data_IF_247561118499
#
_entry.id   IF_247561118499
#
_cell.length_a   1.000
_cell.length_b   1.000
_cell.length_c   1.000
_cell.angle_alpha   90.00
_cell.angle_beta   90.00
_cell.angle_gamma   90.00
#
_symmetry.space_group_name_H-M   'P 1'
#
loop_
_entity.id
_entity.type
_entity.pdbx_description
1 polymer ?
#
# COMPACT_ATOMS: atom_id res chain seq x y z
N UNK A 1 34.60 -6.22 12.83
CA UNK A 1 34.94 -5.52 11.56
C UNK A 1 33.26 -4.10 11.08
N UNK A 2 33.17 -3.78 11.60
CA UNK A 2 31.78 -3.13 11.62
C UNK A 2 30.94 -2.96 10.84
N UNK A 3 29.16 -3.43 11.37
CA UNK A 3 28.25 -3.08 10.78
C UNK A 3 27.99 -2.05 10.26
N UNK A 4 28.62 -0.93 9.31
CA UNK A 4 28.77 0.33 9.14
C UNK A 4 28.14 0.40 8.01
N UNK A 5 27.09 1.60 7.72
CA UNK A 5 26.34 1.57 6.68
C UNK A 5 25.76 2.97 6.39
N UNK A 6 26.41 4.00 6.81
CA UNK A 6 26.40 5.37 6.72
C UNK A 6 27.36 6.32 5.66
N UNK A 7 28.36 5.51 4.97
CA UNK A 7 28.92 6.18 4.46
C UNK A 7 29.32 5.97 3.06
N UNK A 8 30.01 6.31 2.04
CA UNK A 8 30.43 6.21 0.54
C UNK A 8 31.41 4.37 0.73
N UNK A 9 31.82 4.20 1.72
CA UNK A 9 32.26 2.55 1.90
C UNK A 9 31.17 1.51 1.53
N UNK A 10 30.28 1.54 1.09
CA UNK A 10 29.24 0.76 0.56
C UNK A 10 29.58 0.69 -0.76
N UNK A 11 30.46 -0.25 -1.64
CA UNK A 11 30.77 -0.10 -3.01
C UNK A 11 29.87 -0.27 -4.13
N UNK A 12 28.80 -1.72 -3.35
CA UNK A 12 27.82 -2.46 -4.10
C UNK A 12 26.52 -2.66 -3.15
N UNK A 13 25.44 -1.83 -3.72
CA UNK A 13 24.12 -2.17 -3.24
C UNK A 13 23.64 -3.28 -4.07
N UNK A 14 22.49 -4.03 -3.31
CA UNK A 14 21.72 -5.09 -4.70
C UNK A 14 20.23 -4.87 -4.05
N UNK A 15 19.53 -4.45 -4.60
CA UNK A 15 18.19 -4.33 -4.31
C UNK A 15 17.61 -5.50 -4.92
N UNK A 16 16.56 -6.51 -4.30
CA UNK A 16 15.77 -8.05 -5.04
C UNK A 16 14.64 -6.82 -5.71
N UNK A 17 13.86 -7.41 -6.22
CA UNK A 17 12.80 -6.88 -6.76
C UNK A 17 12.86 -5.47 -7.30
N UNK A 18 12.07 -5.11 -8.78
CA UNK A 18 12.01 -4.13 -9.53
C UNK A 18 10.52 -3.29 -9.26
N UNK A 19 9.86 -3.65 -7.55
CA UNK A 19 8.36 -2.84 -7.78
C UNK A 19 9.09 -1.53 -7.22
N UNK A 20 7.82 -0.40 -6.72
CA UNK A 20 7.80 1.03 -6.18
C UNK A 20 8.83 0.76 -4.96
N UNK A 21 8.66 -0.06 -4.12
CA UNK A 21 9.49 -0.36 -2.68
C UNK A 21 10.89 -0.53 -3.50
N UNK A 22 11.06 -1.48 -4.14
CA UNK A 22 13.09 -2.13 -4.65
C UNK A 22 13.04 -0.28 -5.68
N UNK A 23 11.92 0.20 -6.50
CA UNK A 23 12.79 1.41 -7.24
C UNK A 23 13.55 2.25 -6.22
N UNK A 24 12.57 2.84 -5.59
CA UNK A 24 12.58 3.63 -4.41
C UNK A 24 13.84 3.78 -3.60
N UNK A 25 13.64 2.32 -2.77
CA UNK A 25 15.09 2.07 -2.28
C UNK A 25 16.20 2.48 -3.20
N UNK A 26 16.31 1.86 -4.08
CA UNK A 26 17.93 1.76 -4.99
C UNK A 26 17.79 3.68 -5.25
N UNK A 27 16.72 4.04 -5.31
CA UNK A 27 16.80 5.17 -5.90
C UNK A 27 17.98 6.02 -4.72
N UNK A 28 17.42 5.78 -2.74
CA UNK A 28 17.90 6.28 -2.02
C UNK A 28 19.42 5.63 -1.91
N UNK A 29 19.80 4.44 -2.18
CA UNK A 29 20.82 3.89 -1.86
C UNK A 29 22.18 3.85 -2.69
N UNK A 30 21.52 5.23 -4.52
CA UNK A 30 22.41 5.61 -5.35
C UNK A 30 22.89 6.94 -4.20
N UNK A 31 22.18 7.45 -3.45
CA UNK A 31 22.84 8.64 -2.48
C UNK A 31 24.25 8.11 -1.69
N UNK A 32 24.15 6.45 -1.47
CA UNK A 32 24.85 6.39 -0.36
C UNK A 32 25.94 5.33 -1.29
N UNK A 33 25.94 4.39 -1.87
CA UNK A 33 26.91 3.53 -2.93
C UNK A 33 27.52 3.85 -3.99
N UNK A 34 28.22 3.00 -4.45
CA UNK A 34 28.64 3.49 -5.76
C UNK A 34 28.43 3.53 -7.00
N UNK A 35 27.77 1.83 -6.78
CA UNK A 35 26.72 1.21 -7.54
C UNK A 35 25.58 0.40 -6.90
N UNK A 36 24.71 0.90 -7.52
CA UNK A 36 23.32 -0.07 -6.91
C UNK A 36 22.48 -1.13 -8.32
N UNK A 37 22.42 -2.32 -8.12
CA UNK A 37 21.64 -3.37 -8.68
C UNK A 37 20.31 -3.54 -8.41
N UNK A 38 19.67 -3.45 -9.70
CA UNK A 38 18.19 -3.84 -8.87
C UNK A 38 17.95 -5.10 -9.39
N UNK A 39 17.34 -6.26 -8.97
CA UNK A 39 17.55 -7.59 -9.70
C UNK A 39 16.11 -8.16 -9.56
N UNK A 40 15.38 -7.79 -10.51
CA UNK A 40 14.09 -8.38 -10.42
C UNK A 40 13.98 -9.93 -11.84
N UNK A 41 12.73 -10.33 -11.36
CA UNK A 41 12.12 -11.70 -12.11
C UNK A 41 11.29 -11.94 -13.33
N UNK A 42 10.95 -10.20 -13.56
CA UNK A 42 10.28 -10.15 -14.82
C UNK A 42 11.40 -9.64 -15.79
N UNK A 43 10.68 -9.52 -17.26
CA UNK A 43 11.56 -8.82 -17.92
C UNK A 43 9.75 -7.36 -18.02
N UNK A 44 10.76 -6.65 -17.73
CA UNK A 44 9.31 -4.96 -17.54
C UNK A 44 9.29 -4.69 -19.21
N UNK A 45 7.87 -4.10 -18.93
CA UNK A 45 6.97 -3.79 -19.98
C UNK A 45 7.49 -1.83 -20.39
N UNK A 46 8.19 -1.36 -21.52
CA UNK A 46 8.66 -0.34 -21.73
C UNK A 46 7.24 1.05 -21.29
N UNK A 47 5.96 0.03 -21.44
CA UNK A 47 5.18 1.14 -21.32
C UNK A 47 4.25 0.81 -19.94
N UNK A 48 2.91 1.77 -19.86
CA UNK A 48 2.20 1.47 -18.60
C UNK A 48 1.32 0.16 -18.46
N UNK A 49 2.14 -0.59 -18.96
CA UNK A 49 1.17 -2.13 -18.74
C UNK A 49 1.77 -3.12 -17.46
N UNK A 50 0.62 -3.86 -16.72
CA UNK A 50 0.36 -4.65 -15.85
C UNK A 50 1.64 -5.84 -16.25
N UNK A 51 2.37 -6.02 -14.85
CA UNK A 51 3.17 -6.98 -15.33
C UNK A 51 2.84 -8.97 -14.41
N UNK A 52 3.80 -9.73 -14.62
CA UNK A 52 2.91 -10.85 -13.86
C UNK A 52 3.51 -11.11 -12.59
N UNK A 53 4.77 -10.20 -12.17
CA UNK A 53 5.12 -9.66 -10.66
C UNK A 53 4.92 -9.02 -9.96
N UNK A 54 3.93 -8.11 -10.01
CA UNK A 54 3.12 -7.56 -9.39
C UNK A 54 1.36 -7.42 -9.93
N UNK A 55 0.81 -8.87 -9.40
CA UNK A 55 -0.36 -9.23 -9.69
C UNK A 55 -1.35 -8.34 -8.99
N UNK A 56 -1.26 -7.79 -8.07
CA UNK A 56 -2.14 -6.49 -7.82
C UNK A 56 -2.42 -5.32 -8.33
N UNK A 57 -1.27 -5.17 -9.32
CA UNK A 57 -1.66 -4.08 -10.46
C UNK A 57 -2.54 -3.61 -11.23
N UNK A 58 -3.60 -4.83 -11.41
CA UNK A 58 -4.59 -4.62 -12.29
C UNK A 58 -5.80 -4.70 -11.28
N UNK A 59 -5.93 -3.87 -9.65
CA UNK A 59 -6.87 -3.95 -8.77
C UNK A 59 -6.79 -2.57 -8.30
N UNK A 60 -7.85 -1.92 -7.41
CA UNK A 60 -7.52 -0.48 -6.91
C UNK A 60 -6.40 -0.12 -6.32
N UNK A 61 -5.64 0.69 -6.50
CA UNK A 61 -4.49 1.61 -6.06
C UNK A 61 -5.32 2.97 -5.83
N UNK A 62 -4.95 3.73 -4.89
CA UNK A 62 -4.89 5.01 -4.57
C UNK A 62 -3.46 5.44 -4.35
N UNK A 63 -2.90 6.64 -4.11
CA UNK A 63 -1.79 7.18 -3.97
C UNK A 63 -2.06 8.42 -2.95
N UNK A 64 -2.28 7.42 -1.69
CA UNK A 64 -2.73 8.80 -0.39
C UNK A 64 -1.98 9.88 -0.54
N UNK A 65 -2.19 10.72 0.88
CA UNK A 65 -1.53 11.92 0.33
C UNK A 65 0.16 11.82 0.92
N UNK A 66 0.12 11.31 2.48
CA UNK A 66 1.42 10.63 2.78
C UNK A 66 2.74 10.40 1.83
N UNK A 67 2.17 9.13 0.72
CA UNK A 67 2.83 8.69 -0.13
C UNK A 67 3.20 9.68 -1.64
N UNK A 68 2.14 11.05 -1.74
CA UNK A 68 2.31 11.78 -2.81
C UNK A 68 3.84 12.90 -2.46
N UNK A 69 3.71 13.15 -0.66
CA UNK A 69 4.73 13.77 -0.11
C UNK A 69 5.81 13.22 -0.10
N UNK A 70 6.26 12.15 -0.14
CA UNK A 70 6.89 11.21 0.22
C UNK A 70 7.55 10.57 -1.15
N UNK A 71 7.11 10.59 -1.88
CA UNK A 71 7.07 10.79 -3.79
C UNK A 71 8.02 11.70 -4.00
N UNK A 72 7.27 12.88 -3.76
CA UNK A 72 8.10 14.57 -4.23
C UNK A 72 8.98 14.56 -3.78
N UNK A 73 9.56 14.06 -2.36
CA UNK A 73 10.68 14.05 -1.63
C UNK A 73 11.97 13.67 -2.01
N UNK A 74 11.22 12.29 -2.65
CA UNK A 74 12.33 11.51 -3.10
C UNK A 74 12.35 11.84 -4.68
N UNK A 75 11.58 12.25 -5.24
CA UNK A 75 11.90 12.34 -6.73
C UNK A 75 10.94 13.42 -7.09
N UNK A 76 11.95 14.34 -6.59
CA UNK A 76 11.22 16.08 -7.19
C UNK A 76 9.82 16.76 -8.33
N UNK A 77 9.23 17.04 -8.60
CA UNK A 77 8.43 16.98 -9.49
C UNK A 77 7.53 15.85 -9.97
N UNK A 78 7.31 15.36 -9.21
CA UNK A 78 6.45 13.48 -8.98
C UNK A 78 5.43 13.69 -9.64
N UNK A 79 4.74 15.11 -9.10
CA UNK A 79 3.24 15.05 -8.70
C UNK A 79 2.58 15.34 -9.88
N UNK A 80 3.55 16.63 -10.75
CA UNK A 80 3.22 17.50 -11.73
C UNK A 80 3.39 16.60 -12.87
N UNK A 81 4.31 15.67 -13.18
CA UNK A 81 4.29 14.43 -14.00
C UNK A 81 3.14 13.85 -14.02
N UNK A 82 2.78 13.00 -12.96
CA UNK A 82 1.90 12.40 -12.81
C UNK A 82 0.38 12.90 -13.43
N UNK A 83 0.39 14.24 -13.00
CA UNK A 83 -0.76 15.00 -13.47
C UNK A 83 -0.74 15.21 -14.53
N UNK A 84 0.32 15.40 -15.50
CA UNK A 84 0.71 15.45 -17.05
C UNK A 84 0.22 14.14 -17.75
N UNK A 85 0.35 13.37 -17.07
CA UNK A 85 0.17 11.95 -17.90
C UNK A 85 -1.22 11.55 -18.11
N UNK A 86 -2.18 12.36 -16.60
CA UNK A 86 -3.56 12.15 -17.04
C UNK A 86 -4.13 11.10 -15.99
N UNK A 87 -3.54 11.44 -14.67
CA UNK A 87 -4.02 10.79 -13.52
C UNK A 87 -4.64 11.49 -12.87
N UNK A 88 -5.70 10.72 -12.72
CA UNK A 88 -7.31 11.39 -11.65
C UNK A 88 -6.71 12.08 -10.27
N UNK A 89 -7.03 12.62 -9.88
CA UNK A 89 -7.11 13.56 -8.68
C UNK A 89 -8.70 13.98 -7.96
N UNK A 90 -9.48 12.85 -6.74
CA UNK A 90 -10.26 12.93 -6.22
C UNK A 90 -9.92 13.30 -4.86
N UNK A 91 -10.77 14.41 -4.41
CA UNK A 91 -10.85 15.09 -2.91
C UNK A 91 -12.09 14.14 -2.10
N UNK A 92 -11.52 14.25 -1.11
CA UNK A 92 -12.14 13.57 -0.01
C UNK A 92 -12.82 14.34 1.23
N UNK A 93 -13.51 14.35 1.37
CA UNK A 93 -15.09 13.77 1.00
C UNK A 93 -15.66 14.17 0.27
N UNK A 94 -14.96 15.22 -0.40
CA UNK A 94 -16.06 16.09 -1.37
C UNK A 94 -16.28 15.59 -2.83
N UNK A 95 -16.01 15.13 -3.13
CA UNK A 95 -16.00 13.81 -4.92
C UNK A 95 -16.49 12.93 -4.74
N UNK A 96 -16.74 12.20 -3.66
CA UNK A 96 -16.81 10.77 -2.96
C UNK A 96 -18.49 10.79 -2.36
N UNK A 97 -19.11 9.74 -3.18
CA UNK A 97 -20.45 9.33 -2.60
C UNK A 97 -19.76 7.77 -1.42
N UNK A 98 -19.86 8.21 -0.33
CA UNK A 98 -19.29 6.98 0.59
C UNK A 98 -20.26 6.52 1.64
N UNK A 99 -20.45 5.08 1.76
CA UNK A 99 -21.40 4.75 3.18
C UNK A 99 -20.45 3.78 3.93
N UNK A 100 -20.14 3.98 4.81
CA UNK A 100 -19.89 3.12 6.41
C UNK A 100 -20.27 3.59 7.51
N UNK A 101 -19.91 2.40 8.17
CA UNK A 101 -20.80 2.31 9.71
C UNK A 101 -22.43 2.39 9.73
N UNK A 102 -23.21 2.15 8.40
CA UNK A 102 -24.58 2.55 8.34
C UNK A 102 -24.61 3.85 8.00
N UNK A 103 -23.86 4.66 7.65
CA UNK A 103 -24.12 6.27 7.89
C UNK A 103 -23.31 7.12 6.18
N UNK A 104 -24.66 7.89 5.58
CA UNK A 104 -23.49 8.41 4.44
C UNK A 104 -22.80 9.35 5.11
N UNK A 105 -21.38 9.66 4.70
CA UNK A 105 -21.05 10.74 4.69
C UNK A 105 -21.37 12.31 3.66
N UNK A 106 -20.82 13.03 4.78
CA UNK A 106 -21.38 14.31 4.56
C UNK A 106 -20.12 15.17 3.18
N UNK A 107 -20.66 15.29 1.75
CA UNK A 107 -20.00 15.96 0.99
C UNK A 107 -19.09 17.11 1.28
N UNK A 108 -18.25 17.59 2.15
CA UNK A 108 -18.12 18.24 2.57
C UNK A 108 -16.36 18.94 1.84
N UNK A 109 -16.20 20.06 2.05
CA UNK A 109 -14.64 20.63 1.04
C UNK A 109 -13.57 19.96 1.26
N UNK A 110 -13.11 18.89 0.40
CA UNK A 110 -12.30 18.02 0.39
C UNK A 110 -10.88 18.41 1.34
N UNK A 111 -10.68 17.39 2.67
CA UNK A 111 -9.34 17.91 3.43
C UNK A 111 -8.39 17.01 2.99
N UNK A 112 -8.34 15.82 1.73
CA UNK A 112 -7.53 15.08 1.91
C UNK A 112 -7.58 14.35 0.20
N UNK A 113 -6.77 14.51 -0.66
CA UNK A 113 -6.58 14.08 -2.37
C UNK A 113 -5.97 12.79 -2.53
N UNK A 114 -6.60 12.39 -3.29
CA UNK A 114 -5.62 10.63 -3.64
C UNK A 114 -5.54 11.08 -5.25
N UNK A 115 -4.71 10.42 -5.97
CA UNK A 115 -4.52 10.24 -7.19
C UNK A 115 -4.81 8.78 -7.84
N UNK A 116 -5.76 8.30 -8.31
CA UNK A 116 -6.39 7.28 -8.48
C UNK A 116 -5.73 6.79 -10.18
N UNK A 117 -5.86 7.13 -10.69
CA UNK A 117 -4.69 6.54 -12.28
C UNK A 117 -4.14 5.32 -11.60
N UNK A 118 -4.11 4.18 -12.52
CA UNK A 118 -3.30 2.63 -13.12
C UNK A 118 -2.42 2.72 -12.02
N UNK A 119 -1.80 1.73 -11.33
CA UNK A 119 -0.34 1.09 -10.58
C UNK A 119 0.69 1.15 -11.29
N UNK A 120 0.16 0.53 -12.90
CA UNK A 120 1.08 0.61 -13.62
C UNK A 120 1.76 1.63 -14.25
N UNK A 121 1.04 2.93 -14.35
CA UNK A 121 1.57 4.12 -14.75
C UNK A 121 2.35 4.65 -13.60
N UNK A 122 2.26 4.61 -12.70
CA UNK A 122 2.54 5.01 -11.49
C UNK A 122 4.13 4.61 -11.42
N UNK A 123 4.21 3.21 -11.74
CA UNK A 123 5.62 2.63 -11.53
C UNK A 123 6.20 2.52 -12.69
N UNK A 124 5.43 3.15 -13.91
CA UNK A 124 6.31 3.11 -15.21
C UNK A 124 7.23 4.78 -15.02
N UNK A 125 6.26 5.75 -14.45
CA UNK A 125 7.19 6.98 -14.37
C UNK A 125 8.41 6.77 -12.76
N UNK A 126 8.03 5.83 -12.01
CA UNK A 126 8.93 5.79 -10.84
C UNK A 126 10.45 5.26 -11.68
N UNK A 127 9.76 3.81 -12.27
CA UNK A 127 10.95 3.69 -13.28
C UNK A 127 11.83 3.96 -13.88
N UNK A 128 11.08 4.80 -14.69
CA UNK A 128 11.71 5.84 -16.16
C UNK A 128 12.62 6.96 -15.19
N UNK A 129 12.18 7.42 -14.01
CA UNK A 129 12.55 8.72 -12.90
C UNK A 129 14.15 7.64 -12.39
N UNK A 130 14.12 6.99 -11.52
CA UNK A 130 14.88 5.78 -11.00
C UNK A 130 15.96 5.44 -12.21
N UNK A 131 15.67 4.87 -12.84
CA UNK A 131 16.69 4.49 -13.90
C UNK A 131 17.50 5.15 -14.61
N UNK A 132 17.32 6.72 -14.76
CA UNK A 132 18.00 7.68 -15.29
C UNK A 132 19.43 7.74 -14.53
N UNK A 133 19.45 7.26 -13.12
CA UNK A 133 20.31 7.64 -12.73
C UNK A 133 21.59 6.22 -13.03
N UNK A 134 22.73 6.81 -13.51
CA UNK A 134 23.44 6.34 -14.60
C UNK A 134 24.29 4.84 -13.17
N UNK A 135 23.92 5.22 -12.07
CA UNK A 135 24.44 4.54 -10.46
C UNK A 135 23.65 2.98 -10.35
N UNK A 136 22.27 3.22 -10.97
CA UNK A 136 21.61 2.09 -10.77
C UNK A 136 21.42 1.31 -12.25
N UNK A 137 21.67 -0.46 -12.09
CA UNK A 137 21.43 -0.85 -13.07
C UNK A 137 20.63 -1.97 -12.41
N UNK A 138 19.39 -2.18 -14.12
CA UNK A 138 18.19 -3.37 -14.12
C UNK A 138 18.91 -4.55 -13.98
N UNK A 139 19.33 -5.45 -13.67
CA UNK A 139 19.20 -6.78 -14.31
C UNK A 139 17.28 -7.45 -13.99
N UNK A 140 16.86 -7.56 -15.34
CA UNK A 140 15.64 -8.16 -15.58
C UNK A 140 15.76 -9.47 -15.99
N UNK A 141 14.39 -10.42 -16.19
CA UNK A 141 14.00 -11.93 -16.13
C UNK A 141 15.23 -12.67 -15.41
N UNK A 142 15.63 -12.44 -14.09
CA UNK A 142 16.73 -12.87 -13.45
C UNK A 142 15.82 -12.94 -11.90
N UNK A 143 16.18 -14.17 -11.15
CA UNK A 143 15.40 -14.44 -9.73
C UNK A 143 16.97 -14.61 -8.56
N UNK A 144 16.51 -14.06 -7.56
CA UNK A 144 17.29 -14.64 -6.55
C UNK A 144 17.32 -15.68 -5.89
N UNK A 145 17.75 -16.61 -6.28
CA UNK A 145 17.93 -17.87 -5.17
C UNK A 145 17.91 -18.51 -3.79
N UNK A 146 18.78 -16.97 -3.06
CA UNK A 146 19.59 -17.53 -2.24
C UNK A 146 20.52 -16.16 -1.84
N UNK A 147 21.05 -15.81 -0.84
CA UNK A 147 21.61 -15.28 -0.04
C UNK A 147 23.18 -15.59 -0.12
N UNK A 148 24.21 -15.10 0.02
CA UNK A 148 25.47 -15.22 -0.36
C UNK A 148 26.45 -15.17 1.38
N UNK A 149 26.78 -15.46 1.94
CA UNK A 149 27.37 -15.54 3.40
C UNK A 149 27.33 -16.27 4.61
N UNK A 150 27.20 -15.93 5.50
CA UNK A 150 26.71 -16.76 6.76
C UNK A 150 26.17 -16.11 8.07
N UNK A 151 25.86 -16.43 8.78
CA UNK A 151 24.84 -15.72 9.63
C UNK A 151 25.47 -15.10 10.62
N UNK A 152 26.43 -14.10 10.69
CA UNK A 152 26.90 -13.01 11.36
C UNK A 152 26.75 -11.76 9.81
N UNK A 153 26.63 -12.54 8.29
CA UNK A 153 26.65 -11.47 7.63
C UNK A 153 26.29 -11.65 6.23
N UNK A 154 25.69 -11.31 5.48
CA UNK A 154 25.66 -11.06 4.15
C UNK A 154 26.35 -10.46 2.83
N UNK A 155 27.11 -11.00 2.40
CA UNK A 155 27.81 -10.79 1.21
C UNK A 155 27.49 -10.64 -0.04
N UNK A 156 26.40 -10.46 -0.65
CA UNK A 156 25.50 -11.16 -1.89
C UNK A 156 24.43 -11.45 -2.21
N UNK A 157 24.21 -11.84 -3.95
CA UNK A 157 22.96 -12.82 -3.64
C UNK A 157 23.37 -13.96 -4.82
N UNK A 158 22.78 -15.24 -4.85
CA UNK A 158 22.37 -15.99 -5.77
C UNK A 158 21.28 -15.78 -6.55
N UNK A 159 21.72 -15.77 -7.76
CA UNK A 159 20.58 -15.24 -9.52
C UNK A 159 20.74 -16.47 -10.22
N UNK A 160 19.70 -16.73 -10.73
CA UNK A 160 19.45 -17.37 -11.81
C UNK A 160 18.57 -17.01 -12.59
N UNK A 161 18.83 -17.02 -14.22
CA UNK A 161 18.05 -16.76 -14.82
C UNK A 161 17.18 -17.35 -15.54
N UNK A 162 15.94 -16.59 -15.98
CA UNK A 162 14.37 -17.03 -16.31
C UNK A 162 14.70 -17.08 -17.58
N UNK A 163 13.87 -18.11 -18.48
CA UNK A 163 13.26 -18.40 -19.33
C UNK A 163 13.32 -19.30 -20.12
N UNK A 164 13.04 -19.83 -21.77
CA UNK A 164 13.60 -20.67 -21.82
C UNK A 164 14.71 -20.42 -22.97
N UNK A 165 15.47 -21.90 -22.48
CA UNK A 165 17.08 -21.66 -22.70
C UNK A 165 18.09 -20.53 -22.34
N UNK A 166 17.73 -20.13 -20.56
CA UNK A 166 18.19 -19.74 -19.78
C UNK A 166 19.09 -20.46 -18.95
N UNK A 167 20.24 -20.36 -18.72
CA UNK A 167 21.31 -20.80 -17.73
C UNK A 167 21.02 -20.89 -16.30
N UNK A 168 20.61 -22.59 -16.56
CA UNK A 168 19.89 -23.14 -14.73
C UNK A 168 20.79 -22.60 -13.85
N UNK A 169 22.03 -22.29 -14.25
CA UNK A 169 23.08 -22.51 -13.17
C UNK A 169 22.86 -21.36 -12.27
N UNK A 170 23.04 -21.19 -11.03
CA UNK A 170 23.02 -20.00 -10.06
C UNK A 170 24.16 -19.16 -10.07
N UNK A 171 24.34 -18.00 -10.74
CA UNK A 171 25.76 -17.20 -10.61
C UNK A 171 25.74 -16.19 -9.65
N UNK A 172 26.60 -15.80 -8.76
CA UNK A 172 27.35 -15.14 -7.26
C UNK A 172 27.35 -14.02 -7.84
N UNK A 173 26.08 -12.62 -7.60
CA UNK A 173 26.74 -11.45 -7.53
C UNK A 173 27.14 -10.45 -5.88
N UNK A 174 28.04 -10.38 -5.47
CA UNK A 174 28.77 -9.88 -4.44
C UNK A 174 27.90 -8.68 -4.48
N UNK A 175 27.77 -8.32 -3.10
CA UNK A 175 27.38 -6.82 -2.16
C UNK A 175 27.69 -6.54 -1.41
N UNK A 176 27.71 -5.08 -0.64
CA UNK A 176 28.00 -4.95 0.34
C UNK A 176 26.94 -5.18 1.53
N UNK A 177 25.59 -4.54 0.54
CA UNK A 177 24.59 -4.52 1.04
C UNK A 177 22.84 -5.40 0.50
N UNK A 178 22.31 -6.31 0.73
CA UNK A 178 21.42 -6.55 -0.22
C UNK A 178 19.93 -5.90 1.07
N UNK A 179 18.96 -5.86 -0.33
CA UNK A 179 17.73 -5.22 0.23
C UNK A 179 16.64 -5.76 -0.46
N UNK A 180 15.86 -6.96 0.44
CA UNK A 180 15.20 -7.61 -0.04
C UNK A 180 13.36 -6.65 0.13
N UNK A 181 12.98 -6.15 -1.58
CA UNK A 181 12.23 -5.95 -1.35
C UNK A 181 11.20 -6.70 -2.83
N UNK A 182 11.02 -7.76 -2.38
CA UNK A 182 10.40 -8.64 -3.64
C UNK A 182 9.21 -8.87 -3.20
N UNK A 183 8.12 -8.04 -2.59
CA UNK A 183 6.99 -7.76 -1.69
C UNK A 183 6.59 -9.19 -0.85
N UNK A 184 5.03 -9.49 -0.85
CA UNK A 184 4.42 -10.54 -0.42
C UNK A 184 5.32 -12.24 -0.73
N UNK A 185 5.52 -12.30 -1.30
CA UNK A 185 6.27 -13.49 -1.95
C UNK A 185 7.77 -13.50 -1.46
N UNK A 186 8.52 -12.67 -0.31
CA UNK A 186 9.63 -12.59 -0.32
C UNK A 186 9.61 -14.00 0.33
N UNK A 187 11.43 -14.56 -0.13
CA UNK A 187 11.64 -16.09 0.53
C UNK A 187 12.78 -15.45 1.77
N UNK A 188 13.31 -14.59 1.93
CA UNK A 188 14.21 -14.33 3.08
C UNK A 188 14.35 -14.95 3.94
N UNK A 189 13.32 -15.68 5.04
CA UNK A 189 13.32 -16.61 5.33
C UNK A 189 14.12 -17.51 4.83
N UNK A 190 14.06 -18.72 4.04
CA UNK A 190 14.50 -19.58 3.73
C UNK A 190 15.98 -19.17 3.34
N UNK A 191 16.09 -17.99 2.60
CA UNK A 191 17.72 -17.59 2.59
C UNK A 191 18.21 -17.27 3.61
N UNK A 192 17.85 -16.94 4.72
CA UNK A 192 18.50 -16.26 5.49
C UNK A 192 18.95 -17.97 6.37
N UNK A 193 17.82 -18.85 6.69
CA UNK A 193 18.52 -19.92 7.02
C UNK A 193 19.32 -21.09 6.40
N UNK A 194 19.38 -20.33 4.92
CA UNK A 194 20.43 -21.51 4.09
C UNK A 194 22.03 -20.83 4.40
N UNK A 195 21.90 -19.45 4.79
CA UNK A 195 23.18 -19.05 5.42
C UNK A 195 23.30 -19.23 6.88
N UNK A 196 22.49 -19.97 7.83
CA UNK A 196 22.96 -20.18 9.04
C UNK A 196 21.92 -18.97 9.73
N UNK A 197 21.22 -18.23 9.24
CA UNK A 197 20.58 -16.83 10.31
C UNK A 197 19.57 -17.54 10.31
N UNK A 198 18.92 -16.69 11.62
CA UNK A 198 17.57 -17.06 11.78
C UNK A 198 16.33 -16.23 11.39
N UNK A 199 15.00 -16.95 10.59
CA UNK A 199 14.36 -16.27 9.71
C UNK A 199 13.59 -15.19 10.98
N UNK A 200 13.17 -14.07 10.22
CA UNK A 200 12.25 -13.34 11.48
C UNK A 200 11.08 -13.90 12.06
N UNK A 201 10.97 -13.57 13.09
CA UNK A 201 8.87 -14.14 13.47
C UNK A 201 7.78 -13.05 12.81
N UNK A 202 7.17 -13.86 12.22
CA UNK A 202 5.92 -13.32 11.23
C UNK A 202 5.16 -13.12 12.44
N UNK A 203 4.23 -12.23 12.15
CA UNK A 203 2.97 -11.69 12.97
C UNK A 203 1.59 -11.63 11.49
N UNK A 204 0.74 -12.49 11.84
CA UNK A 204 -0.32 -13.01 10.42
C UNK A 204 -1.67 -12.37 11.14
N UNK A 205 -2.20 -11.20 10.10
CA UNK A 205 -3.76 -11.34 10.05
C UNK A 205 -4.65 -11.30 8.80
N UNK A 206 -5.67 -12.42 8.88
CA UNK A 206 -6.14 -13.02 7.74
C UNK A 206 -7.71 -12.71 8.22
N UNK A 207 -8.29 -12.19 7.03
CA UNK A 207 -9.57 -11.93 6.90
C UNK A 207 -10.33 -12.70 6.01
N UNK A 208 -9.54 -13.21 5.13
CA UNK A 208 -9.71 -13.85 3.97
C UNK A 208 -10.29 -12.70 3.06
N UNK A 209 -10.27 -11.94 3.19
CA UNK A 209 -10.57 -10.72 2.22
C UNK A 209 -10.23 -11.25 0.72
N UNK A 210 -11.27 -10.64 -0.55
CA UNK A 210 -11.17 -11.42 -1.67
C UNK A 210 -11.66 -9.87 -2.08
N UNK A 211 -10.68 -9.76 -3.90
CA UNK A 211 -11.44 -8.80 -4.88
C UNK A 211 -11.77 -9.47 -6.09
N UNK A 212 -12.74 -8.75 -6.73
CA UNK A 212 -13.23 -8.88 -8.31
C UNK A 212 -13.09 -7.51 -8.63
N UNK A 213 -12.21 -7.30 -9.64
CA UNK A 213 -12.25 -6.12 -10.18
C UNK A 213 -12.05 -6.00 -11.84
N UNK A 214 -12.92 -5.02 -12.39
CA UNK A 214 -13.32 -5.48 -13.65
C UNK A 214 -13.19 -3.54 -14.34
N UNK A 215 -12.65 -2.98 -14.98
CA UNK A 215 -12.47 -1.45 -15.84
C UNK A 215 -13.75 -1.71 -16.57
N UNK A 216 -14.23 -0.26 -16.29
CA UNK A 216 -15.46 0.31 -16.85
C UNK A 216 -15.00 1.65 -17.89
N UNK A 217 -15.71 1.54 -19.19
CA UNK A 217 -15.84 3.43 -19.30
C UNK A 217 -17.27 3.69 -19.15
N UNK A 218 -16.89 5.34 -18.48
CA UNK A 218 -17.95 5.50 -17.42
C UNK A 218 -19.49 5.88 -18.40
N UNK A 219 -20.23 6.26 -18.37
CA UNK A 219 -21.64 6.88 -19.10
C UNK A 219 -21.17 7.93 -19.32
N UNK A 220 -21.43 8.67 -20.54
CA UNK A 220 -21.07 9.47 -21.36
C UNK A 220 -21.96 10.99 -20.29
N UNK A 221 -22.90 10.85 -19.95
CA UNK A 221 -24.17 11.82 -19.44
C UNK A 221 -23.81 10.66 -18.13
N UNK A 222 -24.26 11.54 -16.67
CA UNK A 222 -24.59 11.02 -14.99
C UNK A 222 -25.29 12.54 -14.49
N UNK A 223 -26.47 12.54 -15.27
CA UNK A 223 -27.52 13.28 -14.94
C UNK A 223 -27.75 13.38 -13.66
N UNK A 224 -27.95 14.17 -12.66
CA UNK A 224 -28.14 13.53 -10.75
C UNK A 224 -27.37 13.70 -10.13
N UNK A 225 -25.73 13.58 -11.00
CA UNK A 225 -24.76 13.42 -9.78
C UNK A 225 -23.24 14.16 -10.02
N UNK A 226 -22.90 14.74 -9.05
CA UNK A 226 -21.23 15.39 -9.35
C UNK A 226 -20.44 14.82 -8.77
N UNK A 227 -20.68 13.27 -8.18
CA UNK A 227 -19.71 12.67 -7.60
C UNK A 227 -19.12 11.87 -8.79
N UNK A 228 -17.27 11.91 -8.48
CA UNK A 228 -16.40 11.16 -9.45
C UNK A 228 -16.24 9.78 -8.98
N UNK A 229 -17.11 9.42 -7.68
CA UNK A 229 -16.68 8.08 -7.33
C UNK A 229 -17.30 7.43 -6.05
N UNK A 230 -17.47 6.63 -6.09
CA UNK A 230 -18.04 5.47 -5.32
C UNK A 230 -17.56 4.45 -3.92
N UNK A 231 -18.20 4.81 -2.94
CA UNK A 231 -17.61 3.75 -1.91
C UNK A 231 -18.11 3.27 -0.67
N UNK A 232 -18.27 1.88 -0.49
CA UNK A 232 -19.17 1.55 0.18
C UNK A 232 -18.72 0.41 0.88
N UNK A 233 -17.99 0.85 2.14
CA UNK A 233 -17.23 0.26 3.03
C UNK A 233 -17.62 -0.92 3.47
N UNK A 234 -16.85 -1.99 3.79
CA UNK A 234 -17.33 -3.48 4.72
C UNK A 234 -17.27 -3.27 6.11
N UNK A 235 -18.27 -3.23 6.70
CA UNK A 235 -17.98 -3.59 8.34
C UNK A 235 -18.25 -4.89 8.78
N UNK A 236 -18.55 -4.88 10.38
CA UNK A 236 -18.51 -6.56 10.43
C UNK A 236 -20.04 -6.94 10.62
N UNK A 237 -21.24 -6.17 10.38
CA UNK A 237 -22.54 -6.38 10.18
C UNK A 237 -22.52 -6.39 8.75
N UNK A 238 -21.79 -6.12 7.45
CA UNK A 238 -21.81 -5.91 6.35
C UNK A 238 -19.96 -6.36 5.31
N UNK A 239 -19.81 -7.27 5.60
CA UNK A 239 -18.54 -7.86 5.09
C UNK A 239 -18.36 -7.92 3.75
N UNK A 240 -19.15 -7.18 2.92
CA UNK A 240 -18.64 -7.27 1.72
C UNK A 240 -18.67 -5.74 1.36
N UNK A 241 -18.48 -5.25 0.23
CA UNK A 241 -18.00 -3.75 -0.13
C UNK A 241 -17.69 -3.65 -1.19
N UNK A 242 -17.95 -2.47 -1.64
CA UNK A 242 -17.85 -2.17 -3.37
C UNK A 242 -17.02 -0.52 -3.71
N UNK A 243 -15.99 -0.44 -4.83
CA UNK A 243 -15.67 0.83 -5.02
C UNK A 243 -15.30 1.22 -6.34
N UNK A 244 -15.75 2.27 -6.79
CA UNK A 244 -15.71 2.79 -8.37
C UNK A 244 -14.82 4.26 -8.67
N UNK A 245 -13.79 4.06 -8.69
CA UNK A 245 -12.97 5.27 -8.96
C UNK A 245 -12.52 5.29 -10.32
N UNK A 246 -12.19 6.61 -10.78
CA UNK A 246 -11.86 7.34 -12.41
C UNK A 246 -10.35 6.85 -12.28
N UNK A 247 -9.89 6.56 -13.72
CA UNK A 247 -8.53 5.52 -13.82
C UNK A 247 -7.99 6.83 -14.86
N UNK A 248 -8.50 7.87 -15.56
CA UNK A 248 -8.24 8.59 -16.46
C UNK A 248 -9.14 7.87 -18.28
N UNK A 249 -8.37 9.11 -19.34
CA UNK A 249 -9.51 8.79 -20.24
C UNK A 249 -11.04 8.27 -20.12
N UNK A 250 -12.04 8.87 -19.28
CA UNK A 250 -13.03 8.22 -19.49
C UNK A 250 -13.56 6.92 -18.86
N UNK A 251 -12.38 6.04 -18.34
CA UNK A 251 -12.32 4.83 -17.58
C UNK A 251 -12.49 4.88 -16.31
N UNK A 252 -13.31 4.12 -15.31
CA UNK A 252 -13.39 3.71 -14.22
C UNK A 252 -12.68 2.18 -13.72
N UNK A 253 -12.40 2.21 -12.67
CA UNK A 253 -11.97 0.62 -12.01
C UNK A 253 -13.24 0.61 -10.82
N UNK A 254 -13.62 -0.43 -11.12
CA UNK A 254 -14.76 -1.39 -10.05
C UNK A 254 -14.16 -2.40 -9.62
N UNK A 255 -13.95 -2.20 -8.09
CA UNK A 255 -13.24 -3.57 -6.80
C UNK A 255 -14.56 -3.50 -6.22
N UNK A 256 -15.07 -4.85 -6.38
CA UNK A 256 -16.02 -5.53 -5.35
C UNK A 256 -15.48 -6.15 -4.11
N UNK A 257 -15.61 -6.07 -3.16
CA UNK A 257 -14.39 -7.16 -1.96
C UNK A 257 -15.67 -8.22 -1.33
N UNK A 258 -15.52 -9.31 -0.59
CA UNK A 258 -16.02 -9.81 0.38
C UNK A 258 -14.94 -10.67 1.39
N UNK A 259 -14.96 -10.85 2.67
CA UNK A 259 -14.41 -11.44 3.38
C UNK A 259 -14.53 -13.17 2.88
N UNK A 260 -14.05 -13.71 3.84
CA UNK A 260 -13.97 -15.34 3.29
C UNK A 260 -15.42 -15.76 3.45
N UNK A 261 -15.56 -16.74 2.73
CA UNK A 261 -17.26 -16.95 2.10
C UNK A 261 -18.17 -16.02 1.80
N UNK A 262 -17.39 -14.87 1.50
CA UNK A 262 -18.48 -13.85 0.71
C UNK A 262 -17.55 -13.08 -0.25
N UNK A 263 -16.90 -13.82 -1.09
CA UNK A 263 -15.76 -14.27 -2.68
C UNK A 263 -16.85 -12.88 -3.28
N UNK A 264 -16.67 -12.44 -3.94
CA UNK A 264 -16.85 -12.00 -5.42
C UNK A 264 -16.49 -12.99 -6.52
N UNK A 265 -17.24 -12.95 -7.51
CA UNK A 265 -16.93 -14.09 -8.63
C UNK A 265 -15.70 -13.21 -9.36
N UNK A 266 -15.31 -13.98 -10.57
CA UNK A 266 -14.80 -13.83 -11.68
C UNK A 266 -15.06 -14.12 -13.03
N UNK A 267 -16.70 -14.30 -12.34
CA UNK A 267 -17.39 -14.55 -13.94
C UNK A 267 -17.95 -13.02 -14.34
N UNK A 268 -18.31 -12.88 -15.47
CA UNK A 268 -18.59 -11.48 -15.81
C UNK A 268 -20.40 -11.14 -15.46
N UNK A 269 -21.23 -12.24 -15.77
CA UNK A 269 -22.76 -11.54 -15.18
C UNK A 269 -22.75 -11.92 -13.75
N UNK A 270 -21.94 -12.49 -13.04
CA UNK A 270 -22.00 -12.98 -11.46
C UNK A 270 -21.17 -11.80 -10.96
N UNK A 271 -20.56 -11.01 -11.37
CA UNK A 271 -19.89 -9.80 -11.33
C UNK A 271 -20.73 -8.24 -10.77
N UNK A 272 -21.77 -8.24 -11.85
CA UNK A 272 -23.04 -6.91 -11.53
C UNK A 272 -23.97 -7.80 -10.69
N UNK A 273 -23.95 -8.82 -10.73
CA UNK A 273 -25.37 -9.26 -10.07
C UNK A 273 -25.18 -9.37 -8.30
N UNK A 274 -23.38 -9.67 -7.81
CA UNK A 274 -22.80 -9.38 -7.11
C UNK A 274 -22.70 -8.28 -6.50
N UNK A 275 -22.95 -7.20 -7.17
CA UNK A 275 -22.91 -6.00 -6.82
C UNK A 275 -24.27 -5.27 -6.16
N UNK A 276 -25.04 -5.78 -7.06
CA UNK A 276 -26.64 -5.52 -6.40
C UNK A 276 -26.60 -5.98 -4.95
N UNK A 277 -26.33 -6.70 -3.91
CA UNK A 277 -25.99 -7.30 -2.58
C UNK A 277 -25.60 -5.99 -1.79
N UNK A 278 -24.61 -5.24 -2.47
CA UNK A 278 -24.71 -3.53 -1.81
C UNK A 278 -25.89 -3.18 -1.16
N UNK A 279 -25.89 -2.47 -0.29
CA UNK A 279 -27.07 -1.93 0.61
C UNK A 279 -27.48 -1.02 0.33
N UNK A 280 -27.09 -0.32 -1.12
CA UNK A 280 -27.73 0.87 -1.49
C UNK A 280 -27.21 0.64 -3.36
N UNK A 281 -28.08 0.83 -3.81
CA UNK A 281 -28.13 0.69 -5.68
C UNK A 281 -27.00 1.33 -6.35
N UNK A 282 -26.59 2.35 -5.19
CA UNK A 282 -25.55 3.06 -6.63
C UNK A 282 -24.28 2.64 -7.33
N UNK A 283 -23.78 1.42 -6.78
CA UNK A 283 -23.00 0.92 -7.47
C UNK A 283 -23.54 0.46 -8.72
N UNK A 284 -24.51 -0.42 -8.09
CA UNK A 284 -25.27 -1.20 -9.42
C UNK A 284 -26.05 -1.07 -10.75
N UNK A 285 -26.55 0.35 -10.20
CA UNK A 285 -27.18 1.64 -11.21
C UNK A 285 -26.16 2.14 -11.84
N UNK A 286 -24.90 2.47 -11.40
CA UNK A 286 -23.47 3.30 -12.35
C UNK A 286 -23.35 2.05 -13.17
N UNK A 287 -23.34 0.30 -12.85
CA UNK A 287 -22.86 -0.77 -13.41
C UNK A 287 -23.67 -0.89 -14.58
N UNK A 288 -24.98 -0.64 -14.14
CA UNK A 288 -26.12 -0.84 -15.35
C UNK A 288 -25.85 0.14 -16.63
N UNK A 289 -25.60 1.25 -16.67
CA UNK A 289 -25.23 2.22 -17.33
C UNK A 289 -23.41 2.29 -17.95
N UNK A 290 -22.94 1.76 -17.24
CA UNK A 290 -21.42 1.63 -17.77
C UNK A 290 -20.86 0.60 -18.79
N UNK A 291 -19.95 0.73 -20.06
CA UNK A 291 -19.85 -0.07 -20.85
C UNK A 291 -18.38 -0.92 -19.82
N UNK A 292 -18.16 -2.62 -19.85
CA UNK A 292 -17.68 -3.34 -19.19
C UNK A 292 -16.40 -3.28 -20.33
N UNK A 293 -14.72 -2.89 -20.03
CA UNK A 293 -13.47 -2.57 -20.99
C UNK A 293 -12.52 -3.63 -20.89
N UNK A 294 -12.88 -4.68 -19.62
CA UNK A 294 -11.64 -5.44 -19.37
C UNK A 294 -12.72 -7.14 -18.92
N UNK A 295 -11.67 -8.03 -18.86
CA UNK A 295 -12.28 -8.83 -17.84
C UNK A 295 -12.68 -8.70 -15.99
N UNK A 296 -12.81 -9.93 -15.40
CA UNK A 296 -13.11 -9.08 -14.22
C UNK A 296 -11.23 -10.22 -13.41
N UNK A 297 -10.60 -9.85 -13.02
CA UNK A 297 -9.59 -9.79 -12.00
C UNK A 297 -9.74 -10.16 -10.82
N UNK A 298 -9.64 -11.60 -10.02
CA UNK A 298 -9.23 -12.05 -8.94
C UNK A 298 -8.22 -11.71 -8.17
N UNK A 299 -8.26 -11.29 -6.72
CA UNK A 299 -7.34 -11.22 -5.69
C UNK A 299 -7.99 -11.67 -4.65
N UNK A 300 -6.92 -12.75 -4.25
CA UNK A 300 -7.26 -13.25 -2.37
C UNK A 300 -6.12 -13.25 -1.98
N UNK A 301 -4.77 -12.95 -2.03
CA UNK A 301 -3.68 -13.06 -1.16
C UNK A 301 -3.63 -11.08 -0.19
N UNK A 302 -4.50 -11.33 0.61
CA UNK A 302 -4.82 -9.83 0.92
C UNK A 302 -4.22 -10.22 2.73
N UNK A 303 -3.58 -11.26 3.28
CA UNK A 303 -3.20 -11.28 4.98
C UNK A 303 -2.39 -10.15 5.20
N UNK A 304 -2.52 -9.39 6.40
CA UNK A 304 -1.45 -8.38 6.85
C UNK A 304 -0.55 -9.08 7.76
N UNK A 305 0.61 -9.15 7.12
CA UNK A 305 2.01 -9.86 7.53
C UNK A 305 3.26 -8.82 7.91
N UNK A 306 3.28 -8.67 9.27
CA UNK A 306 4.93 -7.92 9.73
C UNK A 306 5.75 -8.93 9.92
N UNK A 307 7.10 -8.79 9.46
CA UNK A 307 7.91 -9.61 9.65
C UNK A 307 9.00 -8.80 10.60
N UNK A 308 9.16 -9.05 12.04
CA UNK A 308 9.47 -9.18 12.77
C UNK A 308 11.46 -8.91 12.79
N UNK A 309 11.98 -8.49 11.99
CA UNK A 309 13.15 -8.29 11.81
C UNK A 309 14.38 -7.12 13.01
N UNK A 310 13.62 -6.94 13.57
CA UNK A 310 13.58 -5.80 15.04
C UNK A 310 13.78 -6.47 15.84
N UNK A 311 13.35 -7.87 16.24
CA UNK A 311 13.28 -8.84 17.58
C UNK A 311 15.19 -9.21 17.22
N UNK A 312 15.47 -9.37 18.60
CA UNK A 312 16.26 -10.27 18.66
C UNK A 312 16.43 -11.74 18.40
N UNK A 313 17.47 -12.08 17.98
CA UNK A 313 18.00 -13.30 17.56
C UNK A 313 19.39 -13.13 16.45
N UNK A 314 19.85 -14.37 15.83
CA UNK A 314 20.46 -14.25 14.78
C UNK A 314 20.39 -13.78 13.73
N UNK A 315 20.72 -12.21 13.51
CA UNK A 315 20.72 -11.44 12.52
C UNK A 315 21.93 -11.10 11.21
N UNK A 316 21.80 -11.25 10.61
CA UNK A 316 23.48 -10.91 9.87
C UNK A 316 23.62 -9.50 9.35
N UNK A 317 24.41 -8.73 9.75
CA UNK A 317 24.60 -7.09 8.93
C UNK A 317 24.17 -7.63 7.41
N UNK A 318 24.04 -6.69 6.65
CA UNK A 318 24.30 -6.33 5.27
C UNK A 318 22.97 -6.71 4.45
N UNK A 319 21.48 -6.89 5.54
CA UNK A 319 20.53 -7.33 4.60
C UNK A 319 19.30 -6.77 5.49
N UNK A 320 18.82 -5.90 4.46
CA UNK A 320 17.86 -5.45 4.37
C UNK A 320 16.18 -5.60 4.21
N UNK A 321 15.26 -5.87 5.01
CA UNK A 321 13.67 -5.71 4.32
C UNK A 321 12.80 -4.84 4.15
N UNK A 322 12.00 -4.25 2.96
CA UNK A 322 11.26 -3.22 2.67
C UNK A 322 10.20 -3.51 1.84
N UNK A 323 9.84 -2.81 2.16
CA UNK A 323 7.71 -2.73 1.09
C UNK A 323 7.23 -4.05 2.04
N UNK A 324 6.24 -4.46 1.12
CA UNK A 324 5.87 -6.11 1.70
C UNK A 324 6.63 -7.28 2.29
N UNK A 325 7.29 -7.00 1.86
CA UNK A 325 8.67 -8.03 2.01
C UNK A 325 8.43 -7.65 3.88
N UNK A 326 9.02 -6.23 3.88
CA UNK A 326 8.78 -6.31 5.74
C UNK A 326 7.21 -6.29 6.42
N UNK A 327 6.34 -5.40 5.63
CA UNK A 327 5.42 -5.30 6.11
C UNK A 327 4.06 -5.19 4.82
N UNK A 328 3.42 -6.06 5.10
CA UNK A 328 2.61 -6.09 3.94
C UNK A 328 1.15 -5.96 4.85
N UNK A 329 0.45 -4.86 2.98
CA UNK A 329 -0.87 -4.90 4.51
C UNK A 329 -2.39 -5.20 3.65
N UNK A 330 -3.26 -5.68 4.19
CA UNK A 330 -4.60 -5.57 3.30
C UNK A 330 -4.71 -4.13 2.49
N UNK A 331 -4.99 -4.28 1.11
CA UNK A 331 -5.15 -3.53 0.27
C UNK A 331 -6.12 -2.20 0.26
N UNK A 332 -7.40 -2.77 1.39
CA UNK A 332 -8.76 -2.10 1.19
C UNK A 332 -8.36 -0.86 1.85
N UNK A 333 -7.19 -0.47 2.56
CA UNK A 333 -6.84 0.77 3.26
C UNK A 333 -5.79 1.59 2.42
N UNK A 334 -5.55 1.44 1.20
CA UNK A 334 -5.05 2.21 -0.06
C UNK A 334 -3.72 2.29 0.92
N UNK A 335 -2.83 1.76 1.26
CA UNK A 335 -1.60 2.57 2.86
C UNK A 335 -0.33 1.70 1.57
N UNK A 336 -0.08 0.53 0.87
CA UNK A 336 0.49 0.18 0.90
C UNK A 336 1.89 0.61 0.08
N UNK A 337 1.18 1.44 -1.08
CA UNK A 337 2.26 2.68 -1.97
C UNK A 337 2.90 3.54 -0.81
N UNK A 338 1.93 4.65 0.01
CA UNK A 338 2.18 5.05 0.46
C UNK A 338 3.36 4.80 1.84
N UNK A 339 3.50 3.55 2.15
CA UNK A 339 4.44 2.74 3.25
C UNK A 339 5.75 2.48 2.23
N UNK A 340 5.16 2.23 0.86
CA UNK A 340 6.85 2.14 0.11
C UNK A 340 7.83 3.32 0.31
N UNK A 341 6.99 4.14 0.08
CA UNK A 341 7.31 5.55 -0.09
C UNK A 341 8.14 6.04 1.50
N UNK A 342 7.67 6.06 2.17
CA UNK A 342 7.43 6.63 3.39
C UNK A 342 8.72 5.58 4.13
N UNK A 343 8.73 4.11 3.65
CA UNK A 343 10.33 3.19 4.50
C UNK A 343 11.29 3.78 3.46
N UNK A 344 11.03 4.21 2.25
CA UNK A 344 12.20 4.92 1.22
C UNK A 344 12.78 5.92 2.35
N UNK A 345 12.21 7.17 2.44
CA UNK A 345 12.13 8.59 3.18
C UNK A 345 13.09 7.86 4.38
N UNK A 346 12.40 6.96 5.35
CA UNK A 346 13.31 6.90 6.63
C UNK A 346 14.31 5.73 6.15
N UNK A 347 14.69 5.17 4.91
CA UNK A 347 15.92 4.67 4.86
C UNK A 347 17.06 5.97 4.60
N UNK A 348 16.31 6.72 3.80
CA UNK A 348 17.32 7.98 3.20
C UNK A 348 17.95 8.78 5.23
N UNK A 349 17.09 8.79 5.78
CA UNK A 349 16.82 9.55 6.74
C UNK A 349 17.85 8.68 8.16
N UNK A 350 17.62 7.22 7.64
CA UNK A 350 18.63 6.71 8.82
C UNK A 350 20.00 6.46 8.10
N UNK A 351 20.26 6.75 6.71
CA UNK A 351 21.63 6.42 6.46
C UNK A 351 22.34 7.98 6.53
N UNK A 352 22.07 9.27 6.54
CA UNK A 352 22.10 9.85 6.33
C UNK A 352 22.17 10.86 7.85
N UNK A 353 22.94 10.02 8.85
CA UNK A 353 23.22 10.37 9.68
C UNK A 353 24.28 10.56 10.14
N UNK A 354 25.01 12.14 10.16
CA UNK A 354 26.34 12.13 10.16
C UNK A 354 26.99 12.32 11.78
N UNK A 355 26.08 11.94 12.39
CA UNK A 355 26.26 11.89 14.17
C UNK A 355 26.78 10.35 14.22
N UNK A 356 26.41 9.45 13.57
CA UNK A 356 27.12 8.18 13.84
C UNK A 356 26.53 6.91 12.50
N UNK A 357 27.41 6.01 12.17
CA UNK A 357 27.28 5.44 10.99
C UNK A 357 26.32 4.41 11.59
N UNK A 358 25.44 4.03 11.04
CA UNK A 358 24.15 3.40 11.52
C UNK A 358 24.64 1.77 11.20
N UNK A 359 23.99 1.03 12.00
CA UNK A 359 23.75 -0.39 12.09
C UNK A 359 22.77 -1.02 11.15
N UNK A 360 23.07 -2.06 10.47
CA UNK A 360 21.58 -2.77 9.55
C UNK A 360 20.50 -3.13 10.71
N UNK A 361 20.79 -3.27 12.16
CA UNK A 361 19.90 -3.12 13.06
C UNK A 361 19.02 -2.00 13.29
N UNK A 362 19.57 -0.86 13.21
CA UNK A 362 19.10 0.45 13.25
C UNK A 362 18.47 0.95 12.02
N UNK A 363 18.78 0.83 11.11
CA UNK A 363 18.31 0.80 10.07
C UNK A 363 17.10 0.43 9.46
N UNK A 364 17.01 -1.21 9.71
CA UNK A 364 16.07 -1.86 9.61
C UNK A 364 14.86 -1.84 10.75
N UNK A 365 15.21 -0.95 11.79
CA UNK A 365 14.18 -0.77 12.70
C UNK A 365 13.70 0.43 12.75
N UNK A 366 13.99 1.39 11.59
CA UNK A 366 13.62 2.92 10.97
C UNK A 366 12.94 2.75 9.93
N UNK A 367 12.91 1.37 8.57
CA UNK A 367 11.96 0.92 7.97
C UNK A 367 10.74 0.37 8.61
N UNK A 368 10.62 -0.20 9.57
CA UNK A 368 9.39 -1.18 10.26
C UNK A 368 8.63 0.18 11.02
N UNK A 369 9.54 0.68 11.49
CA UNK A 369 8.98 2.16 12.38
C UNK A 369 8.10 2.87 11.65
N UNK A 370 8.76 3.33 10.09
CA UNK A 370 8.00 3.91 9.13
C UNK A 370 6.67 2.97 8.52
N UNK A 371 6.38 1.99 9.10
CA UNK A 371 5.21 1.44 8.70
C UNK A 371 4.92 0.95 9.71
N UNK A 372 4.47 0.97 10.97
CA UNK A 372 4.10 1.11 11.94
C UNK A 372 2.08 1.77 11.91
N UNK A 373 2.34 2.75 11.94
CA UNK A 373 1.12 3.64 11.33
C UNK A 373 0.09 2.53 10.59
N UNK A 374 0.84 2.34 9.49
CA UNK A 374 -0.21 1.51 9.11
C UNK A 374 -0.80 0.16 9.26
N UNK A 375 0.31 -0.70 9.86
CA UNK A 375 -0.21 -1.91 10.23
C UNK A 375 -1.31 -1.47 11.74
N UNK A 376 -0.97 -0.45 12.31
CA UNK A 376 -1.58 -0.09 13.50
C UNK A 376 -3.43 0.14 13.05
N UNK A 377 -3.71 0.93 11.79
CA UNK A 377 -4.78 1.02 11.37
C UNK A 377 -5.94 -0.02 10.47
N UNK A 378 -4.60 -0.99 9.86
CA UNK A 378 -4.86 -2.00 8.86
C UNK A 378 -4.70 -3.55 9.50
N UNK A 379 -4.46 -3.59 10.62
CA UNK A 379 -4.88 -4.71 11.65
C UNK A 379 -5.76 -4.61 12.87
N UNK A 380 -5.92 -3.26 13.38
CA UNK A 380 -6.56 -3.06 14.43
C UNK A 380 -8.44 -3.26 13.88
N UNK A 381 -8.36 -2.73 12.60
CA UNK A 381 -9.93 -2.70 11.71
C UNK A 381 -10.10 -4.15 11.58
N UNK A 382 -8.94 -4.89 11.08
CA UNK A 382 -9.30 -6.15 10.27
C UNK A 382 -9.45 -7.19 12.03
N UNK A 383 -9.12 -6.67 12.92
CA UNK A 383 -9.30 -7.46 14.45
C UNK A 383 -11.01 -8.06 14.57
N UNK A 384 -11.72 -6.75 14.26
CA UNK A 384 -12.87 -6.56 14.26
C UNK A 384 -13.90 -7.63 13.25
N UNK A 385 -13.09 -7.97 12.10
CA UNK A 385 -14.06 -8.29 11.47
C UNK A 385 -14.20 -9.76 11.90
N UNK A 386 -15.44 -10.51 11.30
CA UNK A 386 -15.90 -11.70 11.38
C UNK A 386 -14.98 -12.78 10.41
N UNK A 387 -14.18 -13.66 10.95
CA UNK A 387 -13.29 -14.90 10.83
C UNK A 387 -12.20 -14.03 10.61
N UNK A 388 -11.68 -13.56 11.16
CA UNK A 388 -10.20 -12.94 11.10
C UNK A 388 -9.36 -13.83 11.72
N UNK A 389 -8.70 -14.39 11.27
CA UNK A 389 -7.43 -15.17 11.99
C UNK A 389 -6.01 -15.01 12.21
N UNK A 390 -4.74 -15.35 12.63
CA UNK A 390 -3.82 -14.93 12.97
C UNK A 390 -3.76 -14.97 14.12
N UNK A 391 -2.22 -15.18 14.68
CA UNK A 391 -1.39 -14.48 15.94
C UNK A 391 -1.79 -12.93 16.17
N UNK A 392 -1.57 -12.19 15.33
CA UNK A 392 -1.74 -10.83 15.66
C UNK A 392 -3.20 -9.78 15.82
N UNK A 393 -4.39 -11.24 15.96
CA UNK A 393 -6.15 -10.99 15.90
C UNK A 393 -5.86 -11.21 17.50
N UNK A 394 -4.89 -11.43 18.24
CA UNK A 394 -5.59 -11.27 20.13
C UNK A 394 -5.66 -9.69 20.18
N UNK A 395 -6.96 -9.68 20.97
CA UNK A 395 -6.64 -8.02 22.05
C UNK A 395 -5.98 -7.84 22.69
N UNK A 396 -5.48 -6.98 23.02
CA UNK A 396 -4.62 -6.21 23.98
C UNK A 396 -5.38 -5.86 25.24
N UNK A 397 -4.90 -5.65 26.30
CA UNK A 397 -5.45 -5.30 27.26
C UNK A 397 -6.01 -3.54 27.72
N UNK A 398 -5.45 -2.63 26.42
CA UNK A 398 -5.85 -1.35 26.08
C UNK A 398 -6.82 -1.26 25.14
N UNK A 399 -6.55 -2.45 24.65
CA UNK A 399 -7.59 -2.53 23.09
C UNK A 399 -9.10 -2.07 23.31
N UNK A 400 -9.85 -2.17 24.15
CA UNK A 400 -11.24 -2.13 24.59
C UNK A 400 -11.36 -0.48 24.68
N UNK A 401 -10.89 0.14 25.52
CA UNK A 401 -10.70 1.43 25.80
C UNK A 401 -10.56 2.32 24.76
N UNK A 402 -9.40 2.27 24.00
CA UNK A 402 -9.05 2.46 22.51
C UNK A 402 -10.44 2.15 21.78
N UNK A 403 -10.65 1.35 21.44
CA UNK A 403 -11.45 0.55 20.52
C UNK A 403 -12.93 1.50 20.58
N UNK A 404 -13.24 1.62 21.66
CA UNK A 404 -14.58 2.12 22.24
C UNK A 404 -13.82 3.93 21.60
N UNK A 405 -13.34 4.55 21.89
CA UNK A 405 -13.02 5.76 21.30
C UNK A 405 -12.95 6.10 19.92
N UNK A 406 -12.46 5.23 19.34
CA UNK A 406 -12.21 5.06 17.72
C UNK A 406 -13.63 4.83 17.06
N UNK A 407 -14.62 3.89 18.04
CA UNK A 407 -15.64 3.92 17.47
C UNK A 407 -16.42 5.23 17.53
N UNK A 408 -16.38 5.82 18.09
CA UNK A 408 -16.91 7.26 18.26
C UNK A 408 -16.46 8.60 17.68
N UNK A 409 -14.93 8.03 17.35
CA UNK A 409 -14.40 9.14 15.87
C UNK A 409 -15.41 8.68 14.74
N UNK A 410 -15.26 7.17 14.54
CA UNK A 410 -15.85 6.79 12.97
C UNK A 410 -17.57 7.06 13.01
N UNK A 411 -17.95 7.09 14.20
CA UNK A 411 -19.21 7.56 13.87
C UNK A 411 -19.78 9.21 14.10
N UNK A 412 -18.44 10.15 14.06
CA UNK A 412 -18.65 11.68 13.98
C UNK A 412 -17.93 12.11 12.64
N UNK A 413 -16.68 11.53 11.71
CA UNK A 413 -15.87 12.14 10.83
C UNK A 413 -17.00 11.44 9.78
N UNK A 414 -17.94 11.24 9.80
CA UNK A 414 -18.61 11.05 8.32
C UNK A 414 -19.91 12.66 8.40
N UNK A 415 -19.70 13.32 9.44
CA UNK A 415 -20.45 14.55 9.39
C UNK A 415 -19.59 16.10 9.86
N UNK A 416 -18.74 15.43 11.10
CA UNK A 416 -18.29 16.48 11.47
C UNK A 416 -16.59 17.00 11.51
N UNK A 417 -16.64 17.93 10.47
CA UNK A 417 -15.36 18.12 9.77
C UNK A 417 -14.55 18.71 11.08
N UNK A 418 -14.45 18.35 12.60
CA UNK A 418 -13.43 18.90 13.44
C UNK A 418 -12.93 17.51 13.75
N UNK A 419 -13.32 16.52 13.55
CA UNK A 419 -13.25 14.94 13.60
C UNK A 419 -13.01 14.04 12.56
N UNK A 420 -13.63 14.58 11.47
CA UNK A 420 -13.70 14.09 9.88
C UNK A 420 -12.31 14.68 8.88
N UNK A 421 -11.56 15.37 9.60
CA UNK A 421 -10.27 16.19 8.99
C UNK A 421 -9.04 15.53 9.77
N UNK A 422 -8.80 15.20 11.10
CA UNK A 422 -7.86 14.53 11.46
C UNK A 422 -7.86 13.33 11.39
N UNK A 423 -9.23 12.60 10.95
CA UNK A 423 -9.23 11.26 10.69
C UNK A 423 -8.97 10.61 9.43
N UNK A 424 -8.95 11.79 8.70
CA UNK A 424 -8.51 11.59 7.26
C UNK A 424 -7.02 11.77 7.10
N UNK A 425 -6.56 12.74 7.68
CA UNK A 425 -5.30 12.87 7.64
C UNK A 425 -4.36 12.38 8.47
N UNK A 426 -5.25 11.05 9.81
CA UNK A 426 -4.24 9.80 10.10
C UNK A 426 -4.24 8.78 9.03
N UNK A 427 -6.02 8.60 8.25
CA UNK A 427 -5.91 7.42 7.64
C UNK A 427 -4.82 7.92 6.16
N UNK A 428 -4.38 8.92 6.33
CA UNK A 428 -3.57 9.26 4.51
C UNK A 428 -2.26 9.35 5.04
N UNK A 429 -1.95 9.35 5.99
CA UNK A 429 -0.63 9.12 6.76
C UNK A 429 0.05 10.75 6.30
N UNK A 430 -0.79 11.73 6.44
CA UNK A 430 0.22 12.77 7.01
C UNK A 430 -0.33 13.65 8.38
N UNK A 431 -0.75 12.80 9.17
CA UNK A 431 -0.52 13.23 10.36
C UNK A 431 -0.60 11.72 11.17
N UNK A 432 0.07 11.88 12.33
CA UNK A 432 -0.15 10.71 13.20
C UNK A 432 -1.41 10.04 14.01
N UNK A 433 -1.55 9.11 14.36
CA UNK A 433 -2.81 8.47 15.09
C UNK A 433 -3.20 9.23 16.18
N UNK A 434 -2.50 10.16 16.92
CA UNK A 434 -2.50 10.37 18.10
C UNK A 434 -3.39 11.91 17.95
N UNK A 435 -3.14 12.57 16.62
CA UNK A 435 -3.83 13.73 16.48
C UNK A 435 -5.14 13.31 16.26
N UNK A 436 -5.93 12.29 16.25
CA UNK A 436 -7.52 11.74 17.15
C UNK A 436 -7.81 11.99 18.49
N UNK A 437 -6.63 12.76 19.17
CA UNK A 437 -6.97 12.89 20.71
C UNK A 437 -6.22 14.12 20.48
N UNK A 438 -6.19 14.65 19.74
CA UNK A 438 -5.99 16.19 20.32
C UNK A 438 -7.63 17.04 21.37
N UNK A 439 -6.84 17.87 21.84
CA UNK A 439 -8.29 18.42 22.95
C UNK A 439 -9.51 18.81 22.14
N UNK A 440 -9.33 19.65 21.23
CA UNK A 440 -10.99 19.56 20.21
C UNK A 440 -11.50 18.87 20.11
N UNK A 441 -10.37 17.79 19.03
CA UNK A 441 -11.38 16.58 18.63
C UNK A 441 -11.98 15.53 20.12
N UNK A 442 -10.86 15.25 20.77
CA UNK A 442 -11.32 14.42 22.28
C UNK A 442 -12.49 15.42 22.43
N UNK A 443 -12.65 16.87 22.89
CA UNK A 443 -14.27 17.18 23.03
C UNK A 443 -15.32 17.06 22.17
N UNK A 444 -15.05 16.89 20.92
CA UNK A 444 -16.34 16.61 20.03
C UNK A 444 -16.54 15.55 20.17
N UNK A 445 -15.27 14.52 20.24
CA UNK A 445 -15.89 12.89 20.50
C UNK A 445 -16.32 12.54 21.38
N UNK A 446 -16.22 13.27 23.07
CA UNK A 446 -16.93 13.16 23.74
C UNK A 446 -17.82 13.51 24.38
N UNK A 447 -18.00 14.89 23.77
CA UNK A 447 -19.32 15.86 24.36
C UNK A 447 -19.88 16.91 23.30
N UNK A 448 -19.47 16.29 22.48
CA UNK A 448 -20.18 17.05 20.90
C UNK A 448 -21.18 15.57 20.50
N UNK A 449 -22.62 16.39 20.05
CA UNK A 449 -23.66 15.57 19.70
C UNK A 449 -23.16 15.43 18.54
N UNK A 450 -23.65 14.07 17.73
CA UNK A 450 -23.62 12.98 16.53
C UNK A 450 -23.85 14.30 15.65
N UNK A 451 -23.06 14.95 14.56
CA UNK A 451 -23.68 15.42 13.08
C UNK A 451 -24.63 14.67 13.01
N UNK A 452 -25.40 15.42 12.16
CA UNK A 452 -26.68 14.70 11.50
C UNK A 452 -26.01 14.23 9.86
N UNK A 453 -26.42 13.37 9.28
CA UNK A 453 -25.64 12.93 8.43
C UNK A 453 -26.48 12.58 7.37
N UNK A 454 -26.16 12.86 5.76
CA UNK A 454 -27.60 12.57 5.01
C UNK A 454 -28.28 11.32 5.19
N UNK A 455 -29.79 10.89 4.85
CA UNK A 455 -30.50 10.21 5.00
C UNK A 455 -30.17 9.01 3.57
N UNK A 456 -30.46 10.13 2.74
CA UNK A 456 -30.29 9.75 1.27
C UNK A 456 -28.62 9.73 0.59
N UNK A 457 -28.31 8.94 -0.40
CA UNK A 457 -26.97 9.03 -0.77
C UNK A 457 -26.69 10.60 -1.39
N UNK A 458 -25.62 11.36 -0.83
CA UNK A 458 -25.45 12.79 -1.39
C UNK A 458 -24.99 12.69 -2.45
N UNK A 459 -25.95 12.41 -3.89
CA UNK A 459 -25.28 12.21 -5.17
C UNK A 459 -25.01 14.05 -5.72
N UNK A 460 -25.15 15.08 -4.98
CA UNK A 460 -25.03 16.50 -5.58
C UNK A 460 -24.43 17.05 -4.27
N UNK A 461 -23.16 17.25 -4.13
CA UNK A 461 -22.50 18.70 -3.42
C UNK A 461 -23.50 19.07 -2.75
N UNK A 462 -23.18 20.02 -1.59
CA UNK A 462 -24.08 20.98 -0.96
C UNK A 462 -23.56 22.62 -1.67
N UNK A 463 -24.37 22.76 -2.52
CA UNK A 463 -23.69 23.89 -3.18
C UNK A 463 -23.87 25.26 -2.01
N UNK A 464 -22.93 25.49 -1.71
CA UNK A 464 -22.96 26.41 -0.37
C UNK A 464 -24.02 27.32 0.12
N UNK A 465 -24.31 26.82 1.45
CA UNK A 465 -25.64 27.69 1.87
C UNK A 465 -24.78 28.64 3.04
#
# INVERSE_FOLDING_TARGET
>A
MADDLGHRATRHAVVIGGSLAGLLAARVLAEHAEKVTVVERDRLPEGQEARPGVPQGRHLHVLIAGGQRALDELLPGFMDELTDLGAPKVGVPEDMVQWQNGKWYSRTPATAHFYTGSRPQLEWLVRRRVLADPRIELVEGTETVGLVGDSSRVRGVRLRERGAGADKQPRTLTADLVVDASGRSTKAADWLAGIGAEAPHEETLDTGLAYGTRVYRSPEDQPGTDATGYYIVPNPDQVYGGVVLPLGDGRHLVTLSGLRGDEPPTDEGAFEEYAKRLPHPVVSDWLARAEPVSPVYGFRRTANIRRRYDRPGRRPAGFLATGDALCAFNPIYGQGMAVAALSAVALRRALSDTKRTPTTRTVQRALLDASRQAWDISAGADKKMPGATGDAARPGPMDKAVGWYLSRVQARAAGDPVVGTPFRAALTLTAPLTSLFAPSVARAVLFGPEAETPAEPPLRGSAGS
#
